data_IF_120417409671
#
_entry.id   IF_120417409671
#
_cell.length_a   1.000
_cell.length_b   1.000
_cell.length_c   1.000
_cell.angle_alpha   90.00
_cell.angle_beta   90.00
_cell.angle_gamma   90.00
#
_symmetry.space_group_name_H-M   'P 1'
#
loop_
_entity.id
_entity.type
_entity.pdbx_description
1 polymer ?
#
# COMPACT_ATOMS: atom_id res chain seq x y z
N UNK A 1 -64.24 -3.34 19.80
CA UNK A 1 -63.34 -4.11 19.54
C UNK A 1 -61.57 -3.72 18.71
N UNK A 2 -60.63 -2.82 19.27
CA UNK A 2 -59.76 -2.78 18.49
C UNK A 2 -58.57 -3.82 18.43
N UNK A 3 -58.45 -4.08 17.36
CA UNK A 3 -57.24 -5.06 17.08
C UNK A 3 -55.86 -4.53 16.59
N UNK A 4 -54.94 -4.42 18.07
CA UNK A 4 -53.73 -4.03 18.13
C UNK A 4 -53.15 -4.90 16.97
N UNK A 5 -52.93 -4.20 15.67
CA UNK A 5 -51.70 -4.92 15.03
C UNK A 5 -50.06 -5.09 15.53
N UNK A 6 -49.60 -5.85 15.91
CA UNK A 6 -48.00 -5.69 16.42
C UNK A 6 -46.91 -5.72 15.16
N UNK A 7 -47.15 -4.55 14.77
CA UNK A 7 -45.85 -4.62 14.23
C UNK A 7 -44.67 -4.84 14.44
N UNK A 8 -44.18 -6.57 13.86
CA UNK A 8 -42.57 -7.04 14.02
C UNK A 8 -41.93 -6.09 13.32
N UNK A 9 -40.69 -4.90 13.40
CA UNK A 9 -40.68 -4.29 12.66
C UNK A 9 -39.54 -6.12 12.22
N UNK A 10 -39.37 -6.14 11.25
CA UNK A 10 -38.22 -6.91 10.20
C UNK A 10 -37.23 -6.10 10.50
N UNK A 11 -35.78 -6.51 11.35
CA UNK A 11 -34.48 -6.01 11.44
C UNK A 11 -34.09 -5.67 9.96
N UNK A 12 -34.07 -4.50 9.77
CA UNK A 12 -32.96 -4.16 8.79
C UNK A 12 -32.06 -5.02 8.02
N UNK A 13 -31.66 -4.99 7.12
CA UNK A 13 -30.34 -6.43 6.69
C UNK A 13 -29.43 -5.81 7.04
N UNK A 14 -28.92 -4.23 7.42
CA UNK A 14 -28.22 -3.77 7.66
C UNK A 14 -28.13 -3.51 9.59
N UNK A 15 -28.97 -3.96 10.23
CA UNK A 15 -29.36 -4.24 11.38
C UNK A 15 -28.81 -6.12 11.65
N UNK A 16 -29.44 -6.91 10.74
CA UNK A 16 -28.90 -8.44 11.13
C UNK A 16 -27.32 -8.29 10.73
N UNK A 17 -26.76 -7.36 10.09
CA UNK A 17 -25.33 -8.07 9.62
C UNK A 17 -24.14 -7.36 10.70
N UNK A 18 -25.07 -6.26 11.32
CA UNK A 18 -24.21 -5.44 12.70
C UNK A 18 -24.33 -6.50 13.82
N UNK A 19 -25.76 -7.33 14.23
CA UNK A 19 -25.39 -7.88 14.89
C UNK A 19 -24.75 -9.11 14.63
N UNK A 20 -24.67 -9.99 13.41
CA UNK A 20 -23.88 -10.56 13.04
C UNK A 20 -22.10 -10.38 13.66
N UNK A 21 -21.92 -8.96 12.65
CA UNK A 21 -20.72 -8.48 13.28
C UNK A 21 -20.16 -8.26 14.48
N UNK A 22 -21.26 -8.21 15.70
CA UNK A 22 -21.31 -7.69 16.78
C UNK A 22 -20.93 -9.39 17.63
N UNK A 23 -21.57 -10.18 17.19
CA UNK A 23 -21.66 -11.67 17.22
C UNK A 23 -20.55 -12.38 16.84
N UNK A 24 -19.54 -12.07 16.02
CA UNK A 24 -18.19 -12.36 15.38
C UNK A 24 -17.32 -11.49 16.42
N UNK A 25 -17.29 -10.77 16.73
CA UNK A 25 -16.37 -9.48 17.48
C UNK A 25 -15.55 -9.56 18.22
N UNK A 26 -16.13 -11.20 19.10
CA UNK A 26 -16.38 -11.90 20.43
C UNK A 26 -14.80 -12.31 20.73
N UNK A 27 -14.25 -13.02 19.62
CA UNK A 27 -13.38 -14.37 19.74
C UNK A 27 -11.58 -13.54 19.57
N UNK A 28 -11.64 -12.58 18.65
CA UNK A 28 -10.33 -11.63 18.67
C UNK A 28 -9.92 -10.72 18.59
N UNK A 29 -10.31 -9.37 18.96
CA UNK A 29 -10.49 -8.48 19.40
C UNK A 29 -9.34 -7.60 18.56
N UNK A 30 -7.86 -8.08 18.54
CA UNK A 30 -6.47 -7.60 18.27
C UNK A 30 -6.68 -7.97 16.76
N UNK A 31 -7.42 -9.42 16.33
CA UNK A 31 -7.56 -9.46 14.46
C UNK A 31 -9.03 -8.39 14.06
N UNK A 32 -9.70 -8.53 14.66
CA UNK A 32 -10.52 -7.40 14.12
C UNK A 32 -10.65 -6.13 13.83
N UNK A 33 -9.29 -5.77 14.98
CA UNK A 33 -8.65 -4.32 14.90
C UNK A 33 -7.74 -4.35 13.70
N UNK A 34 -7.01 -5.34 13.90
CA UNK A 34 -6.11 -5.75 12.33
C UNK A 34 -6.70 -5.49 10.83
N UNK A 35 -8.06 -6.24 10.54
CA UNK A 35 -8.63 -6.21 9.43
C UNK A 35 -9.35 -4.79 9.55
N UNK A 36 -9.67 -4.31 10.52
CA UNK A 36 -10.12 -2.89 10.01
C UNK A 36 -9.74 -1.88 9.73
N UNK A 37 -8.47 -1.88 10.46
CA UNK A 37 -6.64 -1.16 10.41
C UNK A 37 -6.22 -1.03 8.53
N UNK A 38 -6.33 -2.04 8.18
CA UNK A 38 -6.46 -3.02 6.92
C UNK A 38 -6.85 -2.28 6.23
N UNK A 39 -8.20 -2.36 6.13
CA UNK A 39 -9.66 -2.13 5.17
C UNK A 39 -9.62 -0.62 5.32
N UNK A 40 -9.34 0.29 6.03
CA UNK A 40 -9.19 1.45 6.43
C UNK A 40 -8.06 2.36 5.41
N UNK A 41 -6.88 1.94 5.81
CA UNK A 41 -6.01 2.14 4.70
C UNK A 41 -5.87 1.87 2.98
N UNK A 42 -7.04 0.43 3.03
CA UNK A 42 -6.98 0.10 1.21
C UNK A 42 -8.08 0.96 0.84
N UNK A 43 -9.11 1.36 1.32
CA UNK A 43 -10.47 1.50 0.36
C UNK A 43 -10.12 2.48 -0.24
N UNK A 44 -9.74 3.95 0.50
CA UNK A 44 -9.56 5.13 -0.46
C UNK A 44 -8.77 4.94 -1.81
N UNK A 45 -7.91 3.72 -1.84
CA UNK A 45 -7.22 3.47 -2.86
C UNK A 45 -7.76 2.90 -3.86
N UNK A 46 -8.79 2.18 -3.57
CA UNK A 46 -9.44 1.15 -4.81
C UNK A 46 -9.71 2.38 -6.27
N UNK A 47 -9.98 3.51 -6.16
CA UNK A 47 -10.58 4.46 -7.44
C UNK A 47 -9.21 4.48 -7.59
N UNK A 48 -8.28 4.36 -7.37
CA UNK A 48 -6.81 5.00 -8.31
C UNK A 48 -6.57 3.81 -8.55
N UNK A 49 -6.54 2.23 -8.20
CA UNK A 49 -6.25 1.17 -8.43
C UNK A 49 -7.13 0.94 -9.79
N UNK A 50 -8.39 0.95 -9.59
CA UNK A 50 -9.15 0.70 -10.77
C UNK A 50 -8.67 2.01 -12.06
N UNK A 51 -8.57 3.07 -12.08
CA UNK A 51 -8.24 3.65 -12.70
C UNK A 51 -6.60 3.29 -13.66
N UNK A 52 -5.49 2.98 -12.56
CA UNK A 52 -4.61 2.36 -13.60
C UNK A 52 -4.68 0.95 -13.85
N UNK A 53 -5.66 0.56 -13.85
CA UNK A 53 -6.09 -0.98 -14.45
C UNK A 53 -6.80 -1.01 -15.34
N UNK A 54 -7.55 0.01 -15.91
CA UNK A 54 -8.06 0.17 -16.86
C UNK A 54 -7.03 1.26 -17.97
N UNK A 55 -6.18 1.49 -17.43
CA UNK A 55 -5.05 1.96 -18.39
C UNK A 55 -3.85 1.05 -18.95
N UNK A 56 -3.93 0.42 -18.15
CA UNK A 56 -2.82 -1.15 -17.99
C UNK A 56 -4.03 -2.35 -19.43
N UNK A 57 -5.20 -2.28 -18.96
CA UNK A 57 -5.78 -3.00 -20.19
C UNK A 57 -6.31 -2.35 -20.89
N UNK A 58 -6.04 -1.09 -21.35
CA UNK A 58 -6.27 -0.29 -22.97
C UNK A 58 -4.54 -0.43 -23.76
N UNK A 59 -3.50 -0.27 -22.97
CA UNK A 59 -2.27 -0.27 -22.97
C UNK A 59 -2.27 -2.12 -23.41
N UNK A 60 -2.21 -2.90 -22.83
CA UNK A 60 -2.28 -4.50 -23.41
C UNK A 60 -2.83 -4.36 -24.64
N UNK A 61 -4.65 -4.09 -25.01
CA UNK A 61 -5.19 -4.01 -26.04
C UNK A 61 -4.20 -3.25 -27.36
N UNK A 62 -3.72 -2.41 -26.96
CA UNK A 62 -3.03 -1.63 -28.20
C UNK A 62 -2.00 -2.71 -28.30
N UNK A 63 -1.09 -2.91 -27.71
CA UNK A 63 0.40 -4.02 -27.50
C UNK A 63 -0.47 -5.06 -28.60
N UNK A 64 -1.32 -5.91 -28.28
CA UNK A 64 -2.27 -6.80 -28.50
C UNK A 64 -2.52 -6.69 -30.18
N UNK A 65 -2.62 -5.18 -30.83
CA UNK A 65 -2.71 -4.59 -32.46
C UNK A 65 -1.76 -4.57 -32.83
N UNK A 66 -0.68 -4.77 -32.18
CA UNK A 66 0.68 -3.82 -32.77
C UNK A 66 0.78 -2.48 -33.28
N UNK A 67 -0.05 -1.94 -32.85
CA UNK A 67 -0.19 -0.14 -32.43
C UNK A 67 0.98 0.52 -32.07
N UNK A 68 1.28 -0.12 -30.76
CA UNK A 68 2.02 0.56 -29.46
C UNK A 68 3.02 -0.64 -28.97
N UNK A 69 4.51 -0.39 -29.72
CA UNK A 69 5.44 -1.51 -29.09
C UNK A 69 5.79 -1.47 -27.32
N UNK A 70 5.31 -1.87 -27.00
CA UNK A 70 5.12 -2.14 -25.15
C UNK A 70 6.48 -2.59 -25.13
N UNK A 71 7.15 -3.71 -25.43
CA UNK A 71 8.78 -4.48 -25.17
C UNK A 71 9.36 -3.72 -26.15
N UNK A 72 10.50 -3.64 -25.81
CA UNK A 72 11.57 -3.96 -27.19
C UNK A 72 12.73 -2.75 -27.04
N UNK A 73 13.37 -2.66 -27.74
CA UNK A 73 14.31 -1.30 -27.63
C UNK A 73 13.95 -0.18 -28.57
N UNK A 74 13.10 -0.26 -29.18
CA UNK A 74 12.78 1.06 -29.79
C UNK A 74 11.99 1.94 -28.82
N UNK A 75 11.81 1.78 -27.54
CA UNK A 75 11.40 2.37 -26.54
C UNK A 75 11.86 4.03 -26.82
N UNK A 76 12.96 4.55 -26.73
CA UNK A 76 13.78 5.55 -26.33
C UNK A 76 14.16 6.35 -27.82
N UNK A 77 13.35 5.53 -28.36
CA UNK A 77 12.98 6.82 -29.83
C UNK A 77 11.93 7.60 -30.05
N UNK A 78 11.99 9.02 -30.65
CA UNK A 78 11.33 9.50 -30.33
C UNK A 78 9.47 9.40 -30.04
N UNK A 79 8.94 8.03 -31.20
CA UNK A 79 7.52 7.72 -30.78
C UNK A 79 7.83 7.02 -29.58
N UNK A 80 8.88 6.46 -29.56
CA UNK A 80 8.78 5.52 -28.16
C UNK A 80 8.49 6.09 -26.73
N UNK A 81 9.24 7.32 -26.76
CA UNK A 81 8.85 8.70 -25.55
C UNK A 81 7.51 8.71 -25.28
N UNK A 82 6.93 9.19 -26.33
CA UNK A 82 5.24 9.25 -25.54
C UNK A 82 4.78 7.76 -25.18
N UNK A 83 5.16 6.73 -25.60
CA UNK A 83 4.46 5.43 -25.14
C UNK A 83 5.32 5.30 -23.70
N UNK A 84 6.38 5.48 -23.40
CA UNK A 84 7.11 5.13 -22.52
C UNK A 84 6.40 6.30 -21.12
N UNK A 85 6.35 7.25 -21.93
CA UNK A 85 5.39 8.25 -20.66
C UNK A 85 3.90 7.95 -20.44
N UNK A 86 3.55 7.49 -21.38
CA UNK A 86 1.83 6.48 -21.27
C UNK A 86 2.12 5.66 -19.91
N UNK A 87 3.24 4.89 -20.42
CA UNK A 87 3.23 3.90 -19.56
C UNK A 87 3.94 4.20 -18.31
N UNK A 88 4.64 4.89 -17.80
CA UNK A 88 5.13 5.29 -16.39
C UNK A 88 4.16 5.76 -15.70
N UNK A 89 2.66 6.71 -16.13
CA UNK A 89 1.60 6.82 -15.43
C UNK A 89 0.41 5.96 -15.04
N UNK A 90 0.73 4.57 -15.35
CA UNK A 90 0.22 3.83 -14.53
C UNK A 90 1.01 2.93 -13.32
N UNK A 91 2.33 2.88 -14.21
CA UNK A 91 3.18 2.57 -13.26
C UNK A 91 3.69 3.35 -11.85
N UNK A 92 3.32 5.13 -12.30
CA UNK A 92 3.53 5.72 -10.96
C UNK A 92 2.66 5.19 -9.66
N UNK A 93 1.45 5.13 -10.25
CA UNK A 93 0.61 4.55 -9.26
C UNK A 93 0.83 3.23 -8.62
N UNK A 94 1.46 2.16 -8.98
CA UNK A 94 1.64 0.51 -8.16
C UNK A 94 2.94 1.29 -7.66
N UNK A 95 4.09 2.11 -8.47
CA UNK A 95 5.43 2.45 -7.68
C UNK A 95 5.26 3.22 -6.34
N UNK A 96 4.26 4.11 -6.56
CA UNK A 96 4.02 5.26 -5.07
C UNK A 96 2.43 4.57 -3.98
N UNK A 97 2.57 3.45 -4.81
CA UNK A 97 1.30 2.63 -3.25
C UNK A 97 1.85 2.65 -2.02
N UNK A 98 2.97 2.50 -1.63
CA UNK A 98 3.70 2.36 -0.32
C UNK A 98 2.92 3.44 0.17
N UNK A 99 3.02 5.06 -0.26
CA UNK A 99 3.22 6.07 0.21
C UNK A 99 1.82 6.29 0.69
N UNK A 100 1.09 6.02 -0.67
CA UNK A 100 -0.05 6.45 -0.34
C UNK A 100 -1.05 5.30 0.66
N UNK A 101 -0.35 4.42 1.29
CA UNK A 101 -0.91 3.17 1.88
C UNK A 101 -0.81 3.72 3.16
N UNK A 102 1.07 4.17 3.41
CA UNK A 102 1.29 4.98 4.50
C UNK A 102 0.40 5.99 5.00
N UNK A 103 -0.04 6.97 4.04
CA UNK A 103 -0.76 8.25 4.29
C UNK A 103 -2.43 7.44 5.07
N UNK A 104 -2.95 6.64 4.39
CA UNK A 104 -4.12 6.40 4.84
C UNK A 104 -3.93 5.49 5.94
N UNK A 105 -3.37 4.88 6.06
CA UNK A 105 -2.89 4.06 7.58
C UNK A 105 -2.56 5.07 8.58
N UNK A 106 -1.70 6.11 8.45
CA UNK A 106 -1.78 6.74 9.50
C UNK A 106 -3.19 7.73 10.04
N UNK A 107 -3.63 8.12 9.11
CA UNK A 107 -5.08 8.78 8.92
C UNK A 107 -6.16 7.43 10.14
N UNK A 108 -6.05 6.08 9.63
CA UNK A 108 -6.84 5.18 9.84
C UNK A 108 -6.61 5.35 11.93
N UNK A 109 -5.02 5.30 11.94
CA UNK A 109 -4.49 5.12 13.36
C UNK A 109 -5.15 6.45 13.68
N UNK A 110 -5.59 7.80 13.76
CA UNK A 110 -5.43 9.15 14.40
C UNK A 110 -3.82 9.97 13.97
N UNK A 111 -2.96 9.48 13.54
CA UNK A 111 -1.61 10.33 13.62
C UNK A 111 -1.72 11.51 12.08
N UNK A 112 -1.00 12.22 12.10
CA UNK A 112 -1.00 13.02 10.94
C UNK A 112 -1.01 12.26 9.63
N UNK A 113 -1.66 12.35 8.29
CA UNK A 113 -1.11 11.55 7.25
C UNK A 113 -0.04 12.41 6.74
N UNK A 114 0.38 12.97 6.60
CA UNK A 114 1.58 13.68 6.04
C UNK A 114 2.86 13.15 6.37
N UNK A 115 3.01 13.03 8.13
CA UNK A 115 4.36 12.01 8.47
C UNK A 115 3.89 10.67 7.88
N UNK A 116 2.69 9.85 8.42
CA UNK A 116 2.73 8.43 7.70
C UNK A 116 3.43 8.52 6.22
N UNK A 117 2.74 9.59 5.17
CA UNK A 117 3.21 9.60 3.76
C UNK A 117 4.78 10.09 3.68
N UNK A 118 5.65 10.67 4.58
CA UNK A 118 6.90 11.25 4.41
C UNK A 118 7.97 10.11 5.09
N UNK A 119 7.49 9.53 6.34
CA UNK A 119 8.34 8.29 6.39
C UNK A 119 8.40 7.11 5.63
N UNK A 120 7.65 7.24 4.87
CA UNK A 120 7.60 6.32 3.69
C UNK A 120 8.28 7.06 2.63
N UNK A 121 8.23 8.00 2.34
CA UNK A 121 8.87 8.10 1.33
C UNK A 121 10.15 8.47 1.52
N UNK A 122 10.86 8.76 2.34
CA UNK A 122 12.09 8.70 2.73
C UNK A 122 13.11 7.36 1.99
N UNK A 123 12.36 6.36 2.26
CA UNK A 123 13.04 4.78 1.35
C UNK A 123 12.91 5.16 -0.25
N UNK A 124 12.28 6.47 -0.71
CA UNK A 124 12.21 5.97 -2.10
C UNK A 124 13.38 7.02 -2.17
N UNK A 125 14.07 7.88 -1.56
CA UNK A 125 15.54 8.89 -1.89
C UNK A 125 16.45 7.86 -2.67
N UNK A 126 16.95 8.72 -3.66
CA UNK A 126 17.90 8.49 -4.09
C UNK A 126 19.12 8.06 -2.76
N UNK A 127 19.13 8.63 -1.86
CA UNK A 127 20.19 8.50 -0.55
C UNK A 127 20.05 7.34 -0.51
N UNK A 128 18.88 6.79 0.12
CA UNK A 128 18.13 5.35 0.68
C UNK A 128 18.38 4.27 -0.29
N UNK A 129 18.24 4.55 -1.26
CA UNK A 129 18.66 3.85 -2.50
C UNK A 129 20.47 3.59 -2.63
N UNK A 130 20.43 4.22 -2.67
CA UNK A 130 22.49 4.36 -2.88
C UNK A 130 23.08 3.36 -1.63
N UNK A 131 22.15 3.35 -0.67
CA UNK A 131 22.92 2.27 0.34
C UNK A 131 23.21 1.02 0.35
N UNK A 132 22.31 0.54 -1.46
CA UNK A 132 22.81 -0.89 -1.44
C UNK A 132 24.26 -1.00 -2.14
N UNK A 133 25.18 -0.03 -1.95
CA UNK A 133 26.16 0.47 -2.54
C UNK A 133 27.56 0.60 -1.96
N UNK A 134 26.58 0.97 -0.46
CA UNK A 134 27.37 1.19 1.15
C UNK A 134 28.25 0.02 1.24
N UNK A 135 29.66 0.01 1.39
CA UNK A 135 31.05 -0.48 1.69
C UNK A 135 30.11 -1.63 3.26
N UNK A 136 29.40 -0.90 4.14
CA UNK A 136 28.52 -1.67 5.52
C UNK A 136 27.84 -2.78 4.94
N UNK A 137 27.29 -2.78 3.51
CA UNK A 137 26.24 -3.42 3.33
C UNK A 137 26.79 -4.65 2.64
N UNK A 138 25.65 -5.76 3.23
CA UNK A 138 26.42 -7.53 2.37
C UNK A 138 24.84 -7.36 2.00
N UNK A 139 25.54 -7.89 0.80
CA UNK A 139 24.57 -8.67 -0.55
C UNK A 139 24.55 -10.24 -0.73
N UNK A 140 23.50 -10.81 -0.31
CA UNK A 140 23.47 -12.05 -0.87
C UNK A 140 22.22 -12.62 -1.78
N UNK A 141 22.97 -13.68 -2.26
CA UNK A 141 21.66 -14.06 -3.56
C UNK A 141 21.06 -15.14 -3.16
N UNK A 142 19.45 -14.98 -2.91
CA UNK A 142 18.43 -15.70 -2.40
C UNK A 142 18.31 -17.21 -3.47
N UNK A 143 18.79 -17.79 -3.16
CA UNK A 143 18.61 -19.26 -4.11
C UNK A 143 17.37 -19.75 -4.45
N UNK A 144 16.27 -19.18 -3.74
CA UNK A 144 15.11 -19.62 -3.87
C UNK A 144 14.35 -18.76 -4.89
N UNK A 145 14.34 -17.83 -4.79
CA UNK A 145 13.93 -16.19 -5.06
C UNK A 145 14.70 -15.87 -6.49
N UNK A 146 15.68 -15.95 -6.50
CA UNK A 146 16.41 -15.54 -7.46
C UNK A 146 16.92 -13.55 -7.12
N UNK A 147 16.35 -12.94 -5.94
CA UNK A 147 16.61 -11.69 -5.90
C UNK A 147 17.87 -11.55 -4.80
N UNK A 148 18.28 -10.48 -4.98
CA UNK A 148 19.09 -10.20 -3.95
C UNK A 148 19.04 -9.38 -2.72
N UNK A 149 19.30 -10.17 -1.80
CA UNK A 149 18.91 -9.47 -0.10
C UNK A 149 19.82 -9.07 -0.20
N UNK A 150 20.25 -7.61 0.51
CA UNK A 150 20.68 -6.53 0.71
C UNK A 150 20.76 -6.29 2.38
N UNK A 151 21.59 -6.22 3.28
CA UNK A 151 21.26 -5.84 4.86
C UNK A 151 22.46 -4.67 4.63
N UNK A 152 21.62 -3.57 5.28
CA UNK A 152 23.17 -2.43 5.42
C UNK A 152 22.76 -2.54 7.28
N UNK A 153 24.01 -2.18 7.82
CA UNK A 153 23.99 -1.60 9.61
C UNK A 153 23.48 -0.17 9.74
N UNK A 154 22.16 0.48 10.27
CA UNK A 154 21.74 1.25 10.20
C UNK A 154 21.81 1.92 12.10
N UNK A 155 22.59 2.29 12.28
CA UNK A 155 22.35 2.76 13.79
C UNK A 155 22.76 1.22 14.68
N UNK A 156 23.82 0.58 14.06
CA UNK A 156 23.84 -0.72 15.06
C UNK A 156 22.96 -1.56 14.58
N UNK A 157 21.52 -0.98 13.69
CA UNK A 157 20.37 -2.52 13.65
C UNK A 157 20.49 -3.05 11.94
N UNK A 158 20.72 -4.17 11.63
CA UNK A 158 20.45 -4.83 10.71
C UNK A 158 19.27 -4.24 10.18
N UNK A 159 18.87 -3.55 8.76
CA UNK A 159 18.09 -3.14 7.94
C UNK A 159 18.05 -3.90 6.76
N UNK A 160 16.72 -4.39 6.34
CA UNK A 160 17.11 -5.10 5.22
C UNK A 160 16.77 -4.07 3.52
N UNK A 161 17.40 -3.70 3.25
CA UNK A 161 17.25 -2.93 1.85
C UNK A 161 16.39 -3.49 0.32
N UNK A 162 15.44 -3.70 0.50
CA UNK A 162 14.88 -4.31 -0.62
C UNK A 162 14.23 -3.31 -1.56
N UNK A 163 13.93 -3.10 -2.47
CA UNK A 163 12.75 -2.46 -3.33
C UNK A 163 11.47 -2.25 -3.37
N UNK A 164 10.83 -0.99 -2.35
CA UNK A 164 10.01 -0.87 -1.74
C UNK A 164 8.71 -0.32 -2.58
N UNK A 165 8.97 -0.18 -3.72
CA UNK A 165 7.78 -0.10 -4.77
C UNK A 165 6.66 -1.27 -5.34
N UNK A 166 5.84 -1.10 -4.86
CA UNK A 166 4.49 -1.30 -5.20
C UNK A 166 4.25 -2.87 -3.33
N UNK A 167 5.34 -2.50 -2.36
CA UNK A 167 4.87 -3.28 -1.77
C UNK A 167 3.67 -2.77 -0.61
N UNK A 168 2.93 -2.89 0.18
CA UNK A 168 1.80 -2.88 1.21
C UNK A 168 2.04 -2.91 2.32
N UNK A 169 2.98 -4.10 2.81
CA UNK A 169 3.16 -4.72 4.38
C UNK A 169 4.11 -3.72 4.82
N UNK A 170 4.85 -3.18 4.59
CA UNK A 170 6.25 -2.17 5.21
C UNK A 170 5.59 -1.20 5.35
N UNK A 171 4.75 -0.41 4.80
CA UNK A 171 4.52 0.89 5.28
C UNK A 171 3.33 0.74 6.31
N UNK A 172 2.16 -0.53 6.46
CA UNK A 172 2.03 -0.89 7.22
C UNK A 172 2.02 -0.53 8.80
N UNK A 173 2.89 -1.43 8.96
CA UNK A 173 4.24 -1.68 10.47
C UNK A 173 4.82 -0.44 10.54
N UNK A 174 5.56 0.30 9.65
CA UNK A 174 6.08 1.10 9.63
C UNK A 174 4.89 2.46 10.43
N UNK A 175 4.46 2.67 9.69
CA UNK A 175 2.89 3.70 10.48
C UNK A 175 2.50 2.89 11.88
N UNK A 176 2.10 1.80 11.77
CA UNK A 176 1.68 1.37 13.46
C UNK A 176 2.77 1.58 14.42
N UNK A 177 4.12 2.03 14.09
CA UNK A 177 5.10 2.01 15.31
C UNK A 177 4.97 3.74 15.64
N UNK A 178 4.43 4.97 14.67
CA UNK A 178 4.05 6.11 14.59
C UNK A 178 3.82 6.49 16.28
N UNK A 179 2.16 5.96 16.16
CA UNK A 179 1.43 6.45 17.73
C UNK A 179 2.23 6.35 18.91
N UNK A 180 2.88 5.66 19.21
CA UNK A 180 3.84 4.91 20.09
C UNK A 180 4.79 6.47 20.24
N UNK A 181 5.78 6.52 19.47
CA UNK A 181 6.56 7.94 19.21
C UNK A 181 5.74 8.46 19.79
N UNK A 182 4.61 9.12 19.12
CA UNK A 182 3.95 9.96 19.70
C UNK A 182 3.39 10.11 20.97
N UNK A 183 2.87 9.22 21.43
CA UNK A 183 2.75 8.79 23.17
C UNK A 183 3.83 8.97 23.88
N UNK A 184 5.63 8.62 23.20
CA UNK A 184 6.90 9.07 23.98
C UNK A 184 7.27 10.57 23.45
N UNK A 185 6.78 11.15 22.50
CA UNK A 185 7.13 12.59 22.22
C UNK A 185 6.35 13.57 23.33
N UNK A 186 5.02 13.22 23.43
CA UNK A 186 3.99 13.87 24.34
C UNK A 186 4.61 13.60 25.47
N UNK A 187 5.39 12.96 26.10
CA UNK A 187 5.83 12.71 27.61
C UNK A 187 7.35 13.46 28.15
N UNK A 188 8.04 13.69 27.11
CA UNK A 188 8.74 14.47 27.57
C UNK A 188 8.45 16.44 27.32
#
# INVERSE_FOLDING_TARGET
>A
PSMKGGGNKAASDADVKAAERAKARGKVAWLDAFFEYLSNSFRPLLGVLLGSSLIIAIAAVLDALSIVPFQGVDRLTAAGATWVFWDSMWKSVLYFLPIMVAYNAAKALKVDPWIGGAVMAAVFTPDFLSLKGAATTICTKNPTLGTDQCVAQIFGLPMQLNDYGGQVFVPLILVAVLPQVYRLLNKI
#
